data_IF_718191497371
#
_entry.id   IF_718191497371
#
_cell.length_a   1.000
_cell.length_b   1.000
_cell.length_c   1.000
_cell.angle_alpha   90.00
_cell.angle_beta   90.00
_cell.angle_gamma   90.00
#
_symmetry.space_group_name_H-M   'P 1'
#
loop_
_entity.id
_entity.type
_entity.pdbx_description
1 polymer ?
#
# COMPACT_ATOMS: atom_id res chain seq x y z
N UNK A 1 -0.09 34.55 1.16
CA UNK A 1 0.03 33.05 1.65
C UNK A 1 -1.02 33.04 2.97
N UNK A 2 -2.12 32.75 2.76
CA UNK A 2 -3.16 33.00 3.77
C UNK A 2 -3.10 31.99 5.14
N UNK A 3 -3.64 32.79 6.21
CA UNK A 3 -3.23 31.90 7.52
C UNK A 3 -3.61 30.40 7.47
N UNK A 4 -5.03 30.27 6.57
CA UNK A 4 -5.62 29.04 6.15
C UNK A 4 -4.47 27.45 5.63
N UNK A 5 -3.87 28.06 4.02
CA UNK A 5 -2.89 27.33 3.51
C UNK A 5 -1.99 26.87 4.51
N UNK A 6 -1.16 27.23 5.40
CA UNK A 6 -0.09 27.18 6.70
C UNK A 6 -0.85 26.13 7.77
N UNK A 7 -1.94 26.13 7.77
CA UNK A 7 -2.61 25.27 8.59
C UNK A 7 -2.81 23.75 7.76
N UNK A 8 -3.95 23.99 6.55
CA UNK A 8 -3.60 22.67 5.45
C UNK A 8 -2.58 22.34 5.29
N UNK A 9 -1.43 22.79 5.22
CA UNK A 9 0.17 22.23 4.85
C UNK A 9 0.42 21.38 5.98
N UNK A 10 0.46 22.01 7.03
CA UNK A 10 0.69 21.62 8.64
C UNK A 10 0.23 20.13 8.83
N UNK A 11 -1.11 20.24 8.85
CA UNK A 11 -1.85 18.88 8.35
C UNK A 11 -1.65 17.89 7.80
N UNK A 12 -1.24 17.83 6.19
CA UNK A 12 -0.77 17.50 5.26
C UNK A 12 0.29 16.20 5.88
N UNK A 13 1.91 17.75 6.22
CA UNK A 13 2.97 17.44 6.52
C UNK A 13 2.46 15.86 7.79
N UNK A 14 1.64 16.21 8.92
CA UNK A 14 1.37 15.40 10.04
C UNK A 14 0.80 14.27 9.68
N UNK A 15 -0.26 14.28 8.79
CA UNK A 15 -0.99 13.39 8.01
C UNK A 15 0.12 12.23 7.24
N UNK A 16 0.91 12.78 6.88
CA UNK A 16 2.04 11.68 5.99
C UNK A 16 2.81 11.59 6.71
N UNK A 17 3.55 11.97 8.00
CA UNK A 17 4.17 11.05 8.98
C UNK A 17 3.66 10.47 9.60
N UNK A 18 2.08 9.73 9.79
CA UNK A 18 1.89 9.17 10.47
C UNK A 18 1.56 7.87 9.52
N UNK A 19 1.10 8.11 8.28
CA UNK A 19 0.99 7.05 7.34
C UNK A 19 2.35 6.26 7.43
N UNK A 20 3.33 6.67 7.14
CA UNK A 20 4.91 6.53 6.96
C UNK A 20 4.95 5.48 8.10
N UNK A 21 4.62 6.43 9.46
CA UNK A 21 5.04 5.66 10.53
C UNK A 21 4.07 4.14 10.88
N UNK A 22 3.09 4.21 10.34
CA UNK A 22 2.23 3.14 10.44
C UNK A 22 2.45 1.82 9.57
N UNK A 23 3.11 1.95 8.52
CA UNK A 23 3.57 1.39 7.08
C UNK A 23 5.32 1.13 7.56
N UNK A 24 5.92 2.01 8.25
CA UNK A 24 7.24 1.76 8.41
C UNK A 24 6.95 0.54 10.04
N UNK A 25 5.78 0.81 11.09
CA UNK A 25 5.85 -0.38 12.09
C UNK A 25 5.10 -1.30 11.63
N UNK A 26 4.28 -1.72 10.67
CA UNK A 26 4.50 -2.96 9.92
C UNK A 26 5.55 -3.29 9.59
N UNK A 27 5.93 -2.64 8.57
CA UNK A 27 6.91 -3.01 8.03
C UNK A 27 8.26 -4.49 8.93
N UNK A 28 8.79 -3.44 9.78
CA UNK A 28 9.85 -4.20 11.03
C UNK A 28 8.48 -5.00 11.85
N UNK A 29 7.46 -5.31 12.01
CA UNK A 29 6.58 -6.17 12.82
C UNK A 29 7.01 -7.19 12.11
N UNK A 30 6.83 -7.34 10.49
CA UNK A 30 6.46 -8.10 9.67
C UNK A 30 8.32 -8.81 9.17
N UNK A 31 9.14 -7.74 9.17
CA UNK A 31 10.72 -8.18 9.59
C UNK A 31 10.93 -8.88 10.62
N UNK A 32 10.60 -8.77 11.73
CA UNK A 32 10.63 -9.33 13.12
C UNK A 32 10.36 -10.66 13.05
N UNK A 33 8.72 -10.72 13.05
CA UNK A 33 8.01 -11.89 12.54
C UNK A 33 9.02 -13.14 11.51
N UNK A 34 9.34 -12.20 10.86
CA UNK A 34 9.99 -13.27 9.84
C UNK A 34 11.25 -13.71 10.08
N UNK A 35 12.19 -12.45 10.53
CA UNK A 35 13.45 -12.60 11.30
C UNK A 35 13.61 -14.04 12.39
N UNK A 36 12.69 -14.13 13.25
CA UNK A 36 12.84 -15.08 13.56
C UNK A 36 12.42 -16.51 13.24
N UNK A 37 11.69 -16.64 12.52
CA UNK A 37 11.58 -17.65 11.46
C UNK A 37 12.85 -17.60 10.07
N UNK A 38 13.52 -16.59 10.06
CA UNK A 38 14.84 -16.71 9.04
C UNK A 38 16.09 -16.94 9.90
N UNK A 39 16.46 -16.86 10.90
CA UNK A 39 16.75 -17.03 12.19
C UNK A 39 17.33 -18.38 12.44
N UNK A 40 15.99 -19.14 12.59
CA UNK A 40 16.09 -20.94 12.78
C UNK A 40 16.15 -21.33 11.73
N UNK A 41 16.33 -20.91 10.30
CA UNK A 41 16.76 -21.51 9.06
C UNK A 41 18.55 -21.26 8.44
N UNK A 42 18.85 -19.83 9.07
CA UNK A 42 20.22 -19.70 8.88
C UNK A 42 20.88 -21.20 9.80
N UNK A 43 20.27 -21.63 10.63
CA UNK A 43 20.96 -22.58 11.54
C UNK A 43 21.04 -24.15 10.85
N UNK A 44 20.39 -24.17 9.83
CA UNK A 44 20.42 -25.02 9.00
C UNK A 44 21.06 -25.19 7.61
N UNK A 45 21.63 -26.46 7.48
CA UNK A 45 22.76 -26.30 6.11
C UNK A 45 21.71 -26.12 4.88
N UNK A 46 22.34 -25.45 4.41
CA UNK A 46 21.41 -24.78 2.71
C UNK A 46 21.14 -26.03 1.77
N UNK A 47 21.97 -27.26 1.75
CA UNK A 47 21.99 -28.13 1.26
C UNK A 47 20.66 -29.39 1.95
N UNK A 48 20.49 -29.09 3.44
CA UNK A 48 19.33 -30.18 3.45
C UNK A 48 17.61 -29.87 3.70
N UNK A 49 18.10 -28.52 2.98
CA UNK A 49 16.31 -27.79 2.78
C UNK A 49 15.63 -28.33 1.68
N UNK A 50 14.47 -28.74 1.46
CA UNK A 50 13.89 -29.05 -0.27
C UNK A 50 13.85 -27.97 -0.80
N UNK A 51 14.10 -28.37 -2.28
CA UNK A 51 14.44 -27.40 -3.50
C UNK A 51 12.85 -26.82 -3.56
N UNK A 52 12.01 -26.78 -2.90
CA UNK A 52 11.00 -25.90 -3.66
C UNK A 52 11.05 -24.84 -2.65
N UNK A 53 11.69 -25.01 -1.22
CA UNK A 53 11.66 -23.78 -0.23
C UNK A 53 13.10 -23.04 -0.48
N UNK A 54 14.13 -23.64 -1.06
CA UNK A 54 14.76 -23.18 -2.10
C UNK A 54 14.54 -22.26 -3.18
N UNK A 55 13.72 -22.18 -3.68
CA UNK A 55 13.09 -21.73 -4.93
C UNK A 55 12.86 -20.71 -4.78
N UNK A 56 11.77 -20.92 -3.37
CA UNK A 56 10.45 -19.78 -2.98
C UNK A 56 11.25 -18.70 -2.00
N UNK A 57 12.78 -19.13 -1.49
CA UNK A 57 12.86 -17.91 -0.40
C UNK A 57 13.96 -17.10 -1.87
N UNK A 58 14.61 -17.51 -2.71
CA UNK A 58 15.14 -16.80 -4.08
C UNK A 58 14.26 -16.29 -4.40
N UNK A 59 13.23 -16.75 -4.84
CA UNK A 59 11.82 -15.33 -5.49
C UNK A 59 11.93 -14.65 -4.74
N UNK A 60 11.12 -14.69 -3.07
CA UNK A 60 10.82 -14.06 -2.46
C UNK A 60 12.05 -13.01 -2.35
N UNK A 61 13.50 -12.99 -2.19
CA UNK A 61 14.94 -12.10 -2.32
C UNK A 61 15.06 -11.62 -3.68
N UNK A 62 14.70 -11.90 -4.47
CA UNK A 62 15.11 -11.37 -6.18
C UNK A 62 13.12 -10.44 -6.04
N UNK A 63 12.45 -10.89 -5.64
CA UNK A 63 11.24 -9.67 -5.77
C UNK A 63 11.75 -8.87 -4.61
N UNK A 64 11.56 -9.30 -3.26
CA UNK A 64 12.43 -8.19 -3.12
C UNK A 64 13.29 -7.05 -3.46
N UNK A 65 14.17 -7.34 -3.65
CA UNK A 65 15.28 -6.74 -4.77
C UNK A 65 14.66 -6.40 -5.91
N UNK A 66 13.65 -6.82 -6.59
CA UNK A 66 13.45 -6.08 -7.75
C UNK A 66 12.24 -4.69 -7.54
N UNK A 67 11.20 -5.21 -6.08
CA UNK A 67 10.64 -3.84 -5.15
C UNK A 67 11.62 -2.77 -5.12
N UNK A 68 12.72 -3.11 -4.20
CA UNK A 68 13.53 -2.05 -3.39
C UNK A 68 14.02 -1.35 -4.80
N UNK A 69 14.29 -2.00 -5.59
CA UNK A 69 14.49 -0.70 -7.14
C UNK A 69 13.43 0.19 -7.67
N UNK A 70 12.37 -0.08 -7.48
CA UNK A 70 11.23 0.91 -7.74
C UNK A 70 11.22 1.62 -6.67
N UNK A 71 12.06 1.74 -5.76
CA UNK A 71 12.18 3.09 -4.87
C UNK A 71 12.55 3.85 -5.21
N UNK A 72 13.81 3.84 -5.86
CA UNK A 72 15.27 4.57 -5.65
C UNK A 72 15.76 5.32 -7.29
N UNK A 73 15.31 4.86 -8.51
CA UNK A 73 15.22 5.75 -9.54
C UNK A 73 14.34 5.22 -10.72
N UNK A 74 13.69 6.36 -11.12
CA UNK A 74 12.93 6.24 -12.18
C UNK A 74 12.00 5.73 -12.96
N UNK A 75 11.18 5.82 -13.31
CA UNK A 75 9.56 4.94 -14.45
C UNK A 75 10.23 4.37 -15.47
N UNK A 76 10.85 3.70 -15.16
CA UNK A 76 11.23 2.12 -15.83
C UNK A 76 10.53 1.49 -15.85
N UNK A 77 9.50 1.45 -16.54
CA UNK A 77 8.37 0.76 -17.25
C UNK A 77 7.77 0.04 -16.03
N UNK A 78 6.49 0.69 -15.45
CA UNK A 78 5.34 -0.17 -15.05
C UNK A 78 5.07 -1.65 -16.08
N UNK A 79 6.23 -2.19 -16.39
CA UNK A 79 6.19 -3.48 -17.09
C UNK A 79 5.03 -4.19 -17.10
N UNK A 80 4.29 -5.15 -17.93
CA UNK A 80 3.49 -6.08 -18.69
C UNK A 80 4.32 -7.34 -17.65
N UNK A 81 5.42 -7.49 -17.29
CA UNK A 81 6.14 -8.63 -16.88
C UNK A 81 6.35 -8.32 -15.25
N UNK A 82 5.44 -7.35 -14.39
CA UNK A 82 6.07 -7.04 -13.19
C UNK A 82 4.08 -7.67 -13.16
N UNK A 83 3.60 -7.12 -13.51
CA UNK A 83 2.09 -7.95 -13.30
C UNK A 83 1.40 -9.72 -14.13
N UNK A 84 2.83 -9.95 -15.03
CA UNK A 84 2.35 -11.30 -15.30
C UNK A 84 3.18 -11.76 -13.88
N UNK A 85 4.24 -11.76 -13.27
CA UNK A 85 5.02 -12.34 -12.12
C UNK A 85 4.15 -12.36 -11.08
N UNK A 86 3.26 -11.21 -10.86
CA UNK A 86 2.48 -11.10 -9.78
C UNK A 86 1.28 -12.25 -10.19
N UNK A 87 0.50 -12.42 -11.14
CA UNK A 87 -0.08 -13.75 -11.70
C UNK A 87 0.41 -14.94 -11.36
N UNK A 88 1.62 -15.02 -11.74
CA UNK A 88 1.90 -16.63 -11.14
C UNK A 88 2.09 -16.76 -9.98
N UNK A 89 2.46 -15.62 -9.17
CA UNK A 89 2.67 -15.77 -7.73
C UNK A 89 1.37 -16.72 -7.00
N UNK A 90 0.18 -15.16 -7.29
CA UNK A 90 -1.34 -15.09 -6.50
C UNK A 90 -1.51 -16.67 -7.08
N UNK A 91 -1.34 -17.51 -8.75
CA UNK A 91 -1.56 -18.44 -8.82
C UNK A 91 -1.33 -19.76 -8.25
N UNK A 92 0.26 -19.97 -7.43
CA UNK A 92 0.63 -20.64 -6.74
C UNK A 92 0.29 -20.66 -5.63
N UNK A 93 0.09 -19.65 -4.97
CA UNK A 93 -0.50 -18.98 -3.89
C UNK A 93 -1.98 -19.72 -3.51
N UNK A 94 -3.22 -20.10 -4.50
CA UNK A 94 -4.14 -21.00 -4.92
C UNK A 94 -3.90 -22.26 -4.73
N UNK A 95 -2.66 -22.81 -5.66
CA UNK A 95 -2.54 -23.79 -5.45
C UNK A 95 -2.48 -24.89 -4.24
N UNK A 96 -1.16 -24.22 -3.58
CA UNK A 96 -0.46 -24.19 -2.64
C UNK A 96 -1.93 -24.43 -1.39
N UNK A 97 -3.02 -23.68 -1.32
CA UNK A 97 -4.06 -23.82 -0.48
C UNK A 97 -4.87 -24.70 -0.70
N UNK A 98 -5.22 -25.05 -1.89
CA UNK A 98 -6.07 -25.83 -2.28
C UNK A 98 -5.36 -27.67 -1.98
N UNK A 99 -3.66 -27.84 -2.38
CA UNK A 99 -2.59 -28.90 -2.18
C UNK A 99 -3.24 -29.41 -0.64
N UNK A 100 -3.04 -27.72 0.29
CA UNK A 100 -3.26 -28.30 2.06
C UNK A 100 -4.66 -28.48 2.34
N UNK A 101 -5.36 -28.23 1.26
CA UNK A 101 -6.72 -28.08 2.38
C UNK A 101 -7.73 -29.51 2.83
N UNK A 102 -6.81 -30.46 3.04
CA UNK A 102 -6.85 -31.08 3.90
C UNK A 102 -6.10 -31.84 4.82
N UNK A 103 -5.04 -30.79 4.95
CA UNK A 103 -4.05 -31.33 5.79
C UNK A 103 -3.52 -30.17 6.92
N UNK A 104 -3.27 -30.69 8.27
CA UNK A 104 -2.87 -30.48 9.24
C UNK A 104 -2.34 -28.92 9.43
N UNK A 105 -1.10 -28.40 8.74
CA UNK A 105 -0.49 -27.39 7.88
C UNK A 105 -1.86 -26.13 7.79
N UNK A 106 -2.80 -26.38 7.25
CA UNK A 106 -3.59 -25.43 7.05
C UNK A 106 -4.34 -24.43 7.90
N UNK A 107 -4.10 -25.26 9.40
CA UNK A 107 -3.73 -24.19 10.17
C UNK A 107 -2.63 -23.10 10.65
N UNK A 108 -1.61 -23.63 10.44
CA UNK A 108 -0.92 -22.65 10.06
C UNK A 108 -1.03 -21.62 8.94
N UNK A 109 -1.32 -21.79 7.52
CA UNK A 109 -1.81 -21.10 6.46
C UNK A 109 -3.05 -19.90 6.85
N UNK A 110 -4.16 -20.61 7.73
CA UNK A 110 -5.00 -19.50 8.48
C UNK A 110 -3.90 -18.98 9.21
N UNK A 111 -3.28 -18.69 10.26
CA UNK A 111 -3.20 -18.32 10.83
C UNK A 111 -2.10 -16.92 10.46
N UNK A 112 -1.53 -17.18 9.21
CA UNK A 112 -0.59 -16.17 9.09
C UNK A 112 -1.62 -15.32 8.02
N UNK A 113 -2.58 -15.73 7.50
CA UNK A 113 -3.56 -14.95 6.28
C UNK A 113 -4.21 -14.42 7.40
N UNK A 114 -4.43 -14.42 8.54
CA UNK A 114 -4.88 -13.40 9.55
C UNK A 114 -4.62 -12.81 10.26
N UNK A 115 -3.20 -12.74 10.00
CA UNK A 115 -2.10 -11.49 10.58
C UNK A 115 -1.90 -11.01 9.06
N UNK A 116 -1.81 -10.95 8.16
CA UNK A 116 -1.72 -10.74 7.18
C UNK A 116 -3.55 -9.50 6.78
N UNK A 117 -4.63 -10.06 6.83
CA UNK A 117 -5.86 -9.23 6.90
C UNK A 117 -5.56 -8.00 7.77
N UNK A 118 -5.45 -8.39 9.24
CA UNK A 118 -5.31 -7.32 10.38
C UNK A 118 -4.32 -6.11 9.63
N UNK A 119 -2.75 -6.72 9.26
CA UNK A 119 -2.36 -5.79 8.62
C UNK A 119 -2.36 -4.70 7.53
N UNK A 120 -3.86 -5.39 6.39
CA UNK A 120 -4.41 -4.73 5.18
C UNK A 120 -5.27 -4.13 5.96
N UNK A 121 -5.64 -4.15 6.97
CA UNK A 121 -6.87 -3.54 7.74
C UNK A 121 -6.46 -2.36 7.99
N UNK A 122 -5.28 -1.83 8.93
CA UNK A 122 -4.94 -1.15 9.32
C UNK A 122 -4.24 -0.08 8.51
N UNK A 123 -3.20 -0.52 7.42
CA UNK A 123 -2.97 -0.18 6.13
C UNK A 123 -3.86 0.61 5.79
N UNK A 124 -5.08 0.09 5.08
CA UNK A 124 -6.36 0.52 4.29
C UNK A 124 -7.07 1.78 5.09
N UNK A 125 -6.74 1.37 6.50
CA UNK A 125 -7.37 2.42 7.36
C UNK A 125 -6.90 3.89 7.29
N UNK A 126 -5.73 3.58 7.35
CA UNK A 126 -4.73 4.79 7.63
C UNK A 126 -4.60 5.73 6.64
N UNK A 127 -4.56 5.20 5.14
CA UNK A 127 -4.84 5.48 3.62
C UNK A 127 -6.00 6.53 3.45
N UNK A 128 -6.99 5.61 3.93
CA UNK A 128 -8.12 6.27 3.25
C UNK A 128 -8.76 7.50 4.09
N UNK A 129 -7.99 7.52 5.58
CA UNK A 129 -8.09 8.43 6.86
C UNK A 129 -7.37 9.82 6.06
N UNK A 130 -5.77 9.73 5.36
CA UNK A 130 -5.16 10.59 4.88
C UNK A 130 -6.06 10.97 3.77
N UNK A 131 -6.45 10.36 3.03
CA UNK A 131 -6.79 10.63 1.47
C UNK A 131 -8.00 11.93 2.27
N UNK A 132 -8.81 11.49 3.14
CA UNK A 132 -9.58 12.36 3.82
C UNK A 132 -9.54 13.61 4.18
N UNK A 133 -7.85 13.63 4.95
CA UNK A 133 -7.84 14.94 5.10
C UNK A 133 -7.07 16.01 4.05
N UNK A 134 -6.84 14.79 2.91
CA UNK A 134 -6.48 15.91 1.60
C UNK A 134 -7.64 16.76 1.14
N UNK A 135 -8.72 15.71 0.91
CA UNK A 135 -10.52 16.31 0.39
C UNK A 135 -10.80 16.98 1.02
N UNK A 136 -10.93 17.17 3.09
CA UNK A 136 -11.92 17.98 3.32
C UNK A 136 -11.57 19.72 3.34
N UNK A 137 -10.47 20.25 3.30
CA UNK A 137 -10.39 21.42 2.94
C UNK A 137 -10.95 22.04 1.41
N UNK A 138 -10.48 21.14 0.91
CA UNK A 138 -11.34 21.81 -0.83
C UNK A 138 -12.82 21.70 -0.75
N UNK A 139 -13.60 20.54 0.05
CA UNK A 139 -14.98 20.58 0.47
C UNK A 139 -15.39 21.82 1.12
N UNK A 140 -14.69 22.32 2.76
CA UNK A 140 -14.85 23.64 2.84
C UNK A 140 -15.03 24.57 2.10
N UNK A 141 -13.68 24.99 1.58
CA UNK A 141 -13.27 25.94 0.33
C UNK A 141 -14.78 26.24 -0.41
N UNK A 142 -15.18 24.71 -0.80
CA UNK A 142 -16.58 24.95 -1.87
C UNK A 142 -17.31 25.78 -1.65
N UNK A 143 -17.86 25.08 -0.04
CA UNK A 143 -18.57 25.70 0.51
C UNK A 143 -19.02 26.89 0.96
N UNK A 144 -18.00 27.59 1.68
CA UNK A 144 -17.80 28.79 1.89
C UNK A 144 -17.76 29.99 0.23
N UNK A 145 -17.50 29.53 -0.69
CA UNK A 145 -17.80 29.93 -1.68
C UNK A 145 -19.44 29.89 -2.42
N UNK A 146 -20.02 29.17 -1.98
CA UNK A 146 -21.42 29.09 -2.52
C UNK A 146 -22.13 29.54 -1.73
N UNK A 147 -21.88 30.15 -0.46
CA UNK A 147 -22.89 30.25 0.73
C UNK A 147 -22.18 32.40 0.66
N UNK A 148 -21.27 32.42 -0.59
CA UNK A 148 -21.01 34.13 -0.56
C UNK A 148 -19.60 34.47 0.19
N UNK A 149 -19.18 33.85 1.11
CA UNK A 149 -18.47 34.25 2.09
C UNK A 149 -16.93 34.51 1.73
N UNK A 150 -16.49 33.77 0.53
CA UNK A 150 -15.13 33.78 0.19
C UNK A 150 -15.16 34.49 -1.62
N UNK A 151 -14.12 34.88 -2.03
CA UNK A 151 -13.87 35.67 -3.25
C UNK A 151 -13.14 34.39 -3.82
N UNK A 152 -13.40 34.15 -5.31
CA UNK A 152 -12.47 33.00 -6.46
C UNK A 152 -11.11 33.11 -6.02
N UNK A 153 -9.85 34.25 -5.35
CA UNK A 153 -8.48 34.24 -5.48
C UNK A 153 -8.41 33.99 -4.29
N UNK A 154 -9.35 33.45 -3.36
CA UNK A 154 -9.05 32.94 -1.73
C UNK A 154 -9.50 30.92 -1.63
N UNK A 155 -9.55 30.51 -3.09
CA UNK A 155 -10.32 29.15 -3.44
C UNK A 155 -8.37 28.54 -3.33
N UNK A 156 -8.90 27.30 -2.66
CA UNK A 156 -7.92 26.38 -1.89
C UNK A 156 -7.94 24.84 -2.89
N UNK A 157 -7.28 24.80 -3.52
CA UNK A 157 -7.50 23.64 -4.30
C UNK A 157 -6.61 22.60 -3.81
N UNK A 158 -6.84 21.12 -4.08
CA UNK A 158 -5.78 19.68 -3.73
C UNK A 158 -5.07 20.18 -4.26
N UNK A 159 -4.94 20.06 -5.47
CA UNK A 159 -3.39 20.57 -6.62
C UNK A 159 -3.84 21.70 -6.85
N UNK A 160 -2.97 22.81 -6.70
CA UNK A 160 -2.71 24.32 -7.63
C UNK A 160 -2.50 23.93 -9.12
N UNK A 161 -3.78 23.54 -9.56
CA UNK A 161 -3.84 23.71 -11.13
C UNK A 161 -4.15 25.12 -11.93
N UNK A 162 -3.94 26.07 -12.64
CA UNK A 162 -3.96 27.14 -13.03
C UNK A 162 -5.24 26.36 -14.01
N UNK A 163 -6.86 26.83 -13.33
CA UNK A 163 -7.87 26.47 -14.60
C UNK A 163 -8.31 27.35 -15.42
N UNK A 164 -7.91 27.87 -16.77
CA UNK A 164 -7.55 28.68 -17.96
C UNK A 164 -9.06 28.62 -17.89
N UNK A 165 -10.28 28.78 -17.52
CA UNK A 165 -11.20 29.59 -18.01
C UNK A 165 -12.33 29.86 -16.67
N UNK A 166 -12.02 30.81 -16.26
CA UNK A 166 -12.99 31.50 -15.28
C UNK A 166 -13.94 31.58 -14.80
N UNK A 167 -15.12 30.67 -15.25
CA UNK A 167 -16.36 29.84 -15.58
C UNK A 167 -16.37 29.11 -13.78
N UNK A 168 -17.44 29.91 -13.36
CA UNK A 168 -18.05 28.48 -11.58
C UNK A 168 -18.08 27.23 -12.04
N UNK A 169 -18.23 27.01 -13.11
CA UNK A 169 -18.76 25.55 -13.66
C UNK A 169 -17.89 24.46 -13.48
N UNK A 170 -16.49 25.46 -14.27
CA UNK A 170 -15.69 24.32 -14.62
C UNK A 170 -14.50 24.34 -13.70
N UNK A 171 -14.95 25.06 -12.20
CA UNK A 171 -14.01 24.74 -11.15
C UNK A 171 -14.50 23.35 -10.36
N UNK A 172 -16.04 23.62 -10.18
CA UNK A 172 -16.53 22.50 -9.41
C UNK A 172 -16.12 20.74 -10.11
N UNK A 173 -16.16 21.21 -11.60
CA UNK A 173 -15.78 20.20 -12.16
C UNK A 173 -14.28 19.34 -12.40
N UNK A 174 -13.61 20.76 -12.49
CA UNK A 174 -11.96 20.04 -11.88
C UNK A 174 -11.81 19.77 -10.08
N UNK A 175 -12.39 20.21 -9.63
CA UNK A 175 -12.32 19.55 -8.03
C UNK A 175 -12.71 18.29 -7.54
N UNK A 176 -13.52 18.14 -8.64
CA UNK A 176 -14.47 16.73 -8.81
C UNK A 176 -13.84 15.61 -9.50
N UNK A 177 -12.77 16.15 -10.21
CA UNK A 177 -12.33 15.17 -11.47
C UNK A 177 -10.98 15.08 -10.68
N UNK A 178 -10.30 15.92 -9.71
CA UNK A 178 -9.03 15.62 -8.54
C UNK A 178 -9.42 14.90 -7.79
N UNK A 179 -10.80 15.19 -7.04
CA UNK A 179 -11.43 13.94 -5.92
C UNK A 179 -11.06 12.59 -6.34
N UNK A 180 -11.70 12.70 -8.03
CA UNK A 180 -11.57 10.76 -7.86
C UNK A 180 -10.28 10.37 -8.82
N UNK A 181 -9.48 11.07 -9.11
CA UNK A 181 -7.85 10.94 -9.11
C UNK A 181 -7.58 10.42 -8.14
N UNK A 182 -7.80 11.29 -7.01
CA UNK A 182 -7.27 10.97 -5.80
C UNK A 182 -7.24 9.49 -4.68
N UNK A 183 -8.78 9.37 -5.78
CA UNK A 183 -9.22 8.16 -5.20
C UNK A 183 -8.94 7.01 -5.46
N UNK A 184 -8.64 7.09 -6.92
CA UNK A 184 -8.50 5.61 -7.85
C UNK A 184 -6.50 5.80 -7.45
N UNK A 185 -5.93 6.66 -7.31
CA UNK A 185 -4.37 6.63 -6.43
C UNK A 185 -4.35 5.78 -5.59
N UNK A 186 -5.03 6.16 -4.62
CA UNK A 186 -5.20 5.79 -2.82
C UNK A 186 -5.61 4.22 -2.65
N UNK A 187 -6.57 4.05 -3.59
CA UNK A 187 -7.22 2.18 -3.69
C UNK A 187 -6.12 1.77 -4.63
N UNK A 188 -5.45 2.55 -5.23
CA UNK A 188 -4.16 1.40 -6.52
C UNK A 188 -3.39 1.03 -5.77
N UNK A 189 -2.70 2.22 -4.56
CA UNK A 189 -1.84 2.05 -4.02
C UNK A 189 -1.57 0.72 -2.71
N UNK A 190 -2.67 0.92 -2.15
CA UNK A 190 -3.60 -0.08 -0.80
C UNK A 190 -3.69 -1.08 -1.40
N UNK A 191 -4.33 -1.52 -2.65
CA UNK A 191 -4.40 -2.58 -3.85
C UNK A 191 -2.67 -3.43 -3.90
N UNK A 192 -1.70 -2.32 -4.02
CA UNK A 192 -0.71 -2.67 -4.42
C UNK A 192 0.64 -3.59 -3.19
N UNK A 193 0.42 -2.98 -1.94
CA UNK A 193 0.57 -2.81 -0.56
C UNK A 193 -0.24 -4.19 -0.06
N UNK A 194 -1.44 -4.76 0.11
CA UNK A 194 -2.23 -5.60 -0.03
C UNK A 194 -1.63 -7.03 -0.13
N UNK A 195 -1.08 -6.72 -1.71
CA UNK A 195 -0.65 -8.28 -2.23
C UNK A 195 0.90 -8.70 -1.79
N UNK A 196 1.06 -7.76 -1.83
CA UNK A 196 2.65 -7.58 -1.43
C UNK A 196 2.95 -8.25 -0.09
N UNK A 197 1.99 -8.12 1.22
CA UNK A 197 1.58 -8.64 2.55
C UNK A 197 1.16 -9.94 2.59
N UNK A 198 0.15 -10.02 1.85
CA UNK A 198 -0.16 -11.43 1.33
C UNK A 198 0.77 -12.31 0.93
N UNK A 199 2.00 -12.10 0.02
CA UNK A 199 3.29 -12.85 -0.71
C UNK A 199 3.92 -13.36 0.42
N UNK A 200 4.26 -12.06 1.31
CA UNK A 200 5.45 -12.29 2.37
C UNK A 200 4.59 -13.30 3.90
N UNK A 201 3.49 -13.17 3.92
CA UNK A 201 3.06 -14.14 4.99
C UNK A 201 2.48 -15.51 4.60
N UNK A 202 2.11 -15.74 3.22
CA UNK A 202 2.32 -16.56 2.76
C UNK A 202 3.31 -17.12 2.28
N UNK A 203 4.45 -16.87 2.11
CA UNK A 203 5.65 -17.55 2.23
C UNK A 203 6.25 -18.22 3.52
N UNK A 204 6.05 -16.76 4.37
CA UNK A 204 6.42 -16.86 6.29
C UNK A 204 5.79 -18.46 6.65
N UNK A 205 4.35 -18.51 6.07
CA UNK A 205 3.87 -19.90 6.40
C UNK A 205 4.41 -21.28 6.24
N UNK A 206 4.50 -21.07 4.56
CA UNK A 206 5.13 -21.90 3.89
C UNK A 206 6.61 -22.66 4.99
N UNK A 207 7.00 -21.37 4.84
CA UNK A 207 8.26 -21.90 5.50
C UNK A 207 8.38 -22.57 7.17
N UNK A 208 7.56 -21.70 7.43
CA UNK A 208 6.57 -22.80 9.15
C UNK A 208 6.43 -24.52 8.96
N UNK A 209 6.02 -24.47 7.50
CA UNK A 209 5.38 -25.56 7.30
C UNK A 209 6.27 -26.59 7.31
N UNK A 210 7.84 -26.69 6.49
CA UNK A 210 8.55 -27.39 6.21
C UNK A 210 9.80 -27.30 7.30
N UNK A 211 9.72 -26.60 8.90
CA UNK A 211 10.15 -26.67 9.72
C UNK A 211 9.53 -27.79 10.89
#
# INVERSE_FOLDING_TARGET
MNKFERITDTVYVIGSMFVIYTCYYIGQRLIDHSDDTFKAFCQIPFYSISLKAQKMLLFLIMSSMRLCNLSVMGVKEISHDLFASMKDILFRVKCDWNDLANKPELMILKKYAGISRLCTIIIAVSFYVYTAFLILPSLFSITRYIFGVISEDELILPIPVDYLAKDQMHYYFGVCIQCVIIIVITTMGIANYTMYIAIIQHACALFQIIE
#
